data_IF_053856701885
#
_entry.id   IF_053856701885
#
_cell.length_a   1.000
_cell.length_b   1.000
_cell.length_c   1.000
_cell.angle_alpha   90.00
_cell.angle_beta   90.00
_cell.angle_gamma   90.00
#
_symmetry.space_group_name_H-M   'P 1'
#
loop_
_entity.id
_entity.type
_entity.pdbx_description
1 polymer ?
#
# COMPACT_ATOMS: atom_id res chain seq x y z
N UNK A 1 -20.37 -18.23 -17.28
CA UNK A 1 -19.23 -17.06 -17.33
C UNK A 1 -18.43 -17.90 -16.37
N UNK A 2 -16.94 -17.68 -16.70
CA UNK A 2 -15.86 -18.27 -15.50
C UNK A 2 -15.56 -16.53 -14.96
N UNK A 3 -15.91 -18.07 -13.38
CA UNK A 3 -15.26 -16.77 -12.45
C UNK A 3 -14.06 -16.05 -12.46
N UNK A 4 -13.87 -14.88 -11.88
CA UNK A 4 -12.70 -13.91 -12.27
C UNK A 4 -11.64 -15.05 -11.22
N UNK A 5 -10.08 -15.17 -11.22
CA UNK A 5 -9.37 -15.78 -10.75
C UNK A 5 -9.16 -14.85 -9.32
N UNK A 6 -9.27 -15.34 -8.18
CA UNK A 6 -8.98 -14.95 -6.54
C UNK A 6 -7.82 -15.09 -6.46
N UNK A 7 -6.42 -13.81 -6.02
CA UNK A 7 -5.30 -13.77 -5.61
C UNK A 7 -5.34 -13.40 -4.18
N UNK A 8 -5.38 -13.76 -3.30
CA UNK A 8 -5.56 -13.50 -1.94
C UNK A 8 -4.00 -14.39 -0.92
N UNK A 9 -2.84 -13.62 -0.68
CA UNK A 9 -1.82 -14.10 0.34
C UNK A 9 -1.88 -13.74 1.52
N UNK A 10 -2.91 -12.56 2.20
CA UNK A 10 -2.51 -12.52 3.59
C UNK A 10 -2.47 -13.39 4.45
N UNK A 11 -2.73 -14.26 4.60
CA UNK A 11 -2.69 -15.44 5.25
C UNK A 11 -1.90 -16.93 4.70
N UNK A 12 -1.40 -17.99 5.62
CA UNK A 12 -0.81 -19.00 4.61
C UNK A 12 -2.05 -19.31 4.34
N UNK A 13 -3.32 -19.95 4.97
CA UNK A 13 -4.57 -20.70 4.41
C UNK A 13 -4.68 -20.28 3.34
N UNK A 14 -5.18 -19.02 3.13
CA UNK A 14 -5.30 -17.85 1.74
C UNK A 14 -4.58 -18.00 0.74
N UNK A 15 -3.27 -18.28 0.62
CA UNK A 15 -2.03 -18.17 0.20
C UNK A 15 -1.69 -19.62 -0.51
N UNK A 16 -2.22 -20.88 0.23
CA UNK A 16 -2.16 -22.65 -0.71
C UNK A 16 -3.81 -22.57 -1.27
N UNK A 17 -4.64 -21.87 -0.65
CA UNK A 17 -5.93 -21.68 -1.55
C UNK A 17 -5.89 -21.39 -3.19
N UNK A 18 -5.35 -20.14 -3.00
CA UNK A 18 -4.59 -19.22 -4.08
C UNK A 18 -3.71 -20.17 -4.94
N UNK A 19 -2.93 -20.69 -4.56
CA UNK A 19 -2.09 -22.09 -5.37
C UNK A 19 -2.95 -22.78 -6.03
N UNK A 20 -3.90 -23.54 -5.21
CA UNK A 20 -4.92 -24.47 -5.50
C UNK A 20 -5.86 -23.78 -6.35
N UNK A 21 -6.39 -22.92 -6.44
CA UNK A 21 -7.59 -22.35 -7.09
C UNK A 21 -6.87 -21.98 -8.56
N UNK A 22 -5.68 -21.21 -8.34
CA UNK A 22 -5.11 -20.69 -9.74
C UNK A 22 -4.25 -21.82 -10.70
N UNK A 23 -3.92 -22.89 -10.00
CA UNK A 23 -3.00 -23.96 -10.64
C UNK A 23 -3.84 -25.55 -10.46
N UNK A 24 -4.53 -25.37 -10.04
CA UNK A 24 -5.05 -26.93 -10.05
C UNK A 24 -4.39 -28.00 -9.46
N UNK A 25 -2.83 -27.42 -8.70
CA UNK A 25 -2.71 -28.64 -7.87
C UNK A 25 -2.94 -28.79 -6.57
N UNK A 26 -3.18 -30.20 -6.11
CA UNK A 26 -3.77 -30.34 -4.67
C UNK A 26 -2.42 -29.85 -3.59
N UNK A 27 -3.01 -29.27 -2.41
CA UNK A 27 -2.59 -28.87 -1.29
C UNK A 27 -1.24 -29.58 -0.78
N UNK A 28 -1.59 -31.70 -1.19
CA UNK A 28 -0.49 -32.57 -0.64
C UNK A 28 0.55 -32.68 -1.72
N UNK A 29 0.61 -32.34 -2.66
CA UNK A 29 1.50 -31.99 -3.84
C UNK A 29 2.38 -30.93 -3.33
N UNK A 30 2.12 -29.84 -3.32
CA UNK A 30 2.67 -28.81 -2.94
C UNK A 30 3.35 -29.23 -1.67
N UNK A 31 2.72 -29.81 -0.32
CA UNK A 31 3.74 -30.18 0.51
C UNK A 31 3.99 -30.99 0.43
N UNK A 32 4.44 -31.77 -0.46
CA UNK A 32 5.64 -33.05 -0.60
C UNK A 32 6.75 -32.38 -1.60
N UNK A 33 6.39 -31.28 -2.44
CA UNK A 33 7.34 -30.70 -3.55
C UNK A 33 8.32 -29.76 -1.91
N UNK A 34 7.49 -29.07 -1.14
CA UNK A 34 8.02 -27.90 0.03
C UNK A 34 9.61 -28.42 0.72
N UNK A 35 9.19 -29.64 0.99
CA UNK A 35 10.52 -30.37 2.10
C UNK A 35 11.67 -30.75 0.59
N UNK A 36 11.38 -30.28 -0.69
CA UNK A 36 12.04 -30.68 -1.93
C UNK A 36 12.89 -29.33 -2.61
N UNK A 37 12.58 -28.17 -1.73
CA UNK A 37 12.15 -27.11 -2.58
C UNK A 37 14.35 -26.83 -2.46
N UNK A 38 15.24 -27.31 -1.40
CA UNK A 38 16.59 -27.22 -1.66
C UNK A 38 17.18 -28.09 -2.59
N UNK A 39 16.48 -28.83 -3.21
CA UNK A 39 17.07 -29.38 -4.75
C UNK A 39 16.63 -28.70 -5.42
N UNK A 40 16.28 -27.67 -5.90
CA UNK A 40 15.77 -26.47 -6.74
C UNK A 40 16.95 -25.25 -7.04
N UNK A 41 17.69 -24.72 -7.92
CA UNK A 41 18.16 -23.19 -8.45
C UNK A 41 17.79 -22.72 -7.51
N UNK A 42 16.20 -22.15 -8.01
CA UNK A 42 15.36 -21.35 -7.19
C UNK A 42 13.64 -21.71 -6.57
N UNK A 43 12.80 -21.37 -6.14
CA UNK A 43 12.09 -21.63 -6.14
C UNK A 43 11.23 -21.48 -7.09
N UNK A 44 11.65 -20.50 -7.98
CA UNK A 44 10.75 -20.10 -9.14
C UNK A 44 10.59 -21.47 -10.15
N UNK A 45 12.25 -22.28 -9.99
CA UNK A 45 12.12 -23.33 -10.87
C UNK A 45 11.65 -24.64 -10.42
N UNK A 46 10.98 -25.17 -8.80
CA UNK A 46 10.45 -25.45 -8.15
C UNK A 46 8.90 -25.04 -8.71
N UNK A 47 8.48 -24.21 -8.63
CA UNK A 47 6.99 -24.12 -8.79
C UNK A 47 6.84 -24.23 -10.28
N UNK A 48 7.63 -23.96 -11.28
CA UNK A 48 7.05 -24.15 -12.90
C UNK A 48 7.39 -25.81 -13.29
N UNK A 49 8.43 -26.23 -12.09
CA UNK A 49 7.98 -28.20 -12.64
C UNK A 49 6.97 -28.73 -12.28
N UNK A 50 5.99 -28.27 -10.31
CA UNK A 50 5.48 -28.56 -9.86
C UNK A 50 4.01 -28.39 -11.24
N UNK A 51 4.26 -27.50 -11.45
CA UNK A 51 2.72 -26.70 -12.67
C UNK A 51 2.79 -27.57 -13.75
N UNK A 52 3.80 -27.90 -14.41
CA UNK A 52 4.12 -28.56 -15.62
C UNK A 52 3.58 -30.22 -15.39
N UNK A 53 3.79 -30.74 -14.01
CA UNK A 53 3.68 -32.02 -13.97
C UNK A 53 2.55 -32.39 -13.68
N UNK A 54 1.38 -31.45 -12.47
CA UNK A 54 0.39 -31.85 -11.92
C UNK A 54 -0.81 -30.85 -11.73
N UNK A 55 -0.36 -29.46 -12.71
CA UNK A 55 -1.38 -28.61 -12.91
C UNK A 55 -1.59 -28.10 -14.28
N UNK A 56 -1.73 -26.84 -13.96
CA UNK A 56 -1.62 -25.83 -15.59
C UNK A 56 -1.48 -24.40 -15.11
N UNK A 57 -0.83 -24.04 -15.82
CA UNK A 57 -0.54 -22.41 -15.51
C UNK A 57 -1.64 -21.45 -15.63
N UNK A 58 -1.85 -21.17 -15.04
CA UNK A 58 -3.07 -20.25 -14.75
C UNK A 58 -2.76 -18.81 -16.45
N UNK A 59 -4.55 -18.35 -16.03
CA UNK A 59 -4.83 -17.32 -16.82
C UNK A 59 -3.48 -15.81 -16.58
N UNK A 60 -3.42 -14.95 -17.35
CA UNK A 60 -2.44 -13.93 -17.05
C UNK A 60 -3.38 -12.86 -15.37
N UNK A 61 -1.92 -12.55 -15.09
CA UNK A 61 -1.99 -12.45 -13.76
C UNK A 61 -3.22 -10.84 -14.06
N UNK A 62 -2.90 -10.58 -14.95
CA UNK A 62 -4.19 -8.85 -15.53
C UNK A 62 -5.09 -9.03 -15.24
N UNK A 63 -5.80 -10.45 -15.69
CA UNK A 63 -7.26 -10.91 -15.16
C UNK A 63 -7.32 -11.42 -14.16
N UNK A 64 -6.99 -11.50 -13.19
CA UNK A 64 -7.12 -11.76 -11.24
C UNK A 64 -7.60 -10.72 -10.90
N UNK A 65 -7.77 -10.96 -9.60
CA UNK A 65 -8.68 -10.21 -8.73
C UNK A 65 -7.95 -10.58 -7.51
N UNK A 66 -6.62 -9.52 -7.17
CA UNK A 66 -5.68 -9.38 -6.01
C UNK A 66 -6.59 -8.54 -4.83
N UNK A 67 -6.54 -9.48 -3.41
CA UNK A 67 -6.94 -9.26 -2.49
C UNK A 67 -5.86 -8.13 -1.60
N UNK A 68 -5.98 -6.75 -1.66
CA UNK A 68 -4.96 -6.39 -0.93
C UNK A 68 -5.39 -5.23 0.33
N UNK A 69 -4.44 -5.29 0.76
CA UNK A 69 -5.25 -4.10 2.00
C UNK A 69 -4.35 -2.64 2.16
N UNK A 70 -4.97 -1.60 2.22
CA UNK A 70 -4.45 -0.42 2.46
C UNK A 70 -4.11 -0.14 4.09
N UNK A 71 -3.08 0.43 4.34
CA UNK A 71 -3.28 1.38 6.10
C UNK A 71 -2.88 2.42 5.79
N UNK A 72 -4.33 2.62 6.82
CA UNK A 72 -4.51 3.95 7.06
C UNK A 72 -4.61 4.45 8.58
N UNK A 73 -4.84 6.01 8.70
CA UNK A 73 -5.43 6.62 9.85
C UNK A 73 -7.10 7.61 9.76
N UNK A 74 -7.62 6.91 10.34
CA UNK A 74 -9.12 7.65 10.78
C UNK A 74 -9.61 8.46 12.05
N UNK A 75 -10.34 9.49 11.94
CA UNK A 75 -10.95 9.48 13.09
C UNK A 75 -12.37 9.43 13.24
N UNK A 76 -12.89 9.33 11.74
CA UNK A 76 -14.26 8.80 11.74
C UNK A 76 -14.44 7.42 11.19
N UNK A 77 -13.62 6.63 11.76
CA UNK A 77 -13.90 5.28 11.19
C UNK A 77 -13.96 4.83 9.52
N UNK A 78 -12.75 5.28 8.63
CA UNK A 78 -12.81 5.51 7.84
C UNK A 78 -14.32 5.70 6.73
N UNK A 79 -15.30 6.94 7.23
CA UNK A 79 -16.56 7.01 6.58
C UNK A 79 -16.30 7.43 5.12
N UNK A 80 -14.92 8.37 4.94
CA UNK A 80 -14.76 8.49 3.70
C UNK A 80 -14.39 7.99 2.48
N UNK A 81 -13.83 6.71 3.15
CA UNK A 81 -13.40 5.50 2.53
C UNK A 81 -14.61 4.40 2.04
N UNK A 82 -15.79 4.12 2.64
CA UNK A 82 -16.95 3.90 2.53
C UNK A 82 -17.76 4.84 1.22
N UNK A 83 -17.82 6.11 1.12
CA UNK A 83 -18.48 7.08 -0.08
C UNK A 83 -17.43 6.98 -0.87
N UNK A 84 -16.37 6.84 -0.85
CA UNK A 84 -15.73 7.43 -2.36
C UNK A 84 -14.35 6.69 -2.77
N UNK A 85 -14.03 5.51 -1.84
CA UNK A 85 -13.51 4.23 -2.33
C UNK A 85 -12.06 4.91 -1.61
N UNK A 86 -10.79 4.24 -1.85
CA UNK A 86 -9.52 4.64 -1.85
C UNK A 86 -9.26 5.32 -2.66
N UNK A 87 -8.55 6.43 -2.36
CA UNK A 87 -8.11 7.55 -3.54
C UNK A 87 -6.69 7.79 -3.43
N UNK A 88 -5.99 8.12 -4.32
CA UNK A 88 -5.03 8.34 -4.48
C UNK A 88 -4.37 10.06 -3.74
N UNK A 89 -2.88 10.28 -3.28
CA UNK A 89 -2.64 11.78 -2.65
C UNK A 89 -3.71 13.02 -3.25
N UNK A 90 -3.79 13.02 -4.47
CA UNK A 90 -4.33 14.50 -5.40
C UNK A 90 -5.76 14.48 -5.18
N UNK A 91 -6.42 12.96 -5.34
CA UNK A 91 -8.02 13.52 -5.77
C UNK A 91 -8.58 13.07 -4.17
N UNK A 92 -7.72 12.50 -3.14
CA UNK A 92 -8.40 12.44 -1.70
C UNK A 92 -8.05 14.23 -1.36
N UNK A 93 -7.01 15.00 -1.54
CA UNK A 93 -6.84 16.21 -1.35
C UNK A 93 -8.18 17.04 -2.20
N UNK A 94 -8.62 16.75 -3.51
CA UNK A 94 -9.48 17.79 -4.30
C UNK A 94 -10.71 17.04 -3.47
N UNK A 95 -10.72 15.87 -3.03
CA UNK A 95 -11.96 15.68 -2.30
C UNK A 95 -12.40 16.37 -1.04
N UNK A 96 -13.46 17.43 -1.07
CA UNK A 96 -13.49 18.56 0.34
C UNK A 96 -14.26 17.76 1.42
N UNK A 97 -14.92 16.17 1.25
CA UNK A 97 -15.25 15.70 2.34
C UNK A 97 -13.96 14.78 3.20
N UNK A 98 -12.51 14.40 2.09
CA UNK A 98 -11.76 13.81 2.84
C UNK A 98 -11.32 14.24 4.11
N UNK A 99 -10.82 13.73 5.09
CA UNK A 99 -10.05 14.17 6.55
C UNK A 99 -8.93 14.28 6.10
N UNK A 100 -8.13 14.55 5.32
CA UNK A 100 -6.87 15.01 5.23
C UNK A 100 -7.13 16.49 4.47
N UNK A 101 -8.28 16.56 3.56
CA UNK A 101 -8.74 17.80 3.30
C UNK A 101 -8.91 19.34 4.49
N UNK A 102 -10.55 18.63 4.90
CA UNK A 102 -10.64 19.41 6.09
C UNK A 102 -9.59 19.48 6.97
N UNK A 103 -8.40 18.60 7.91
CA UNK A 103 -7.91 18.84 8.50
C UNK A 103 -7.29 19.88 7.93
N UNK A 104 -6.22 19.88 6.51
CA UNK A 104 -4.97 21.13 6.51
C UNK A 104 -5.95 22.35 5.98
N UNK A 105 -7.73 22.31 5.97
CA UNK A 105 -8.30 23.50 5.62
C UNK A 105 -8.60 24.30 6.94
N UNK A 106 -8.48 23.47 8.11
CA UNK A 106 -9.20 23.68 9.62
C UNK A 106 -7.95 24.19 10.17
N UNK A 107 -6.57 24.02 9.44
CA UNK A 107 -5.12 25.11 9.72
C UNK A 107 -4.20 25.92 8.55
N UNK A 108 -5.58 26.84 7.80
CA UNK A 108 -5.53 27.71 6.72
C UNK A 108 -4.19 27.41 6.29
N UNK A 109 -3.84 25.88 5.61
CA UNK A 109 -3.51 25.18 4.41
C UNK A 109 -4.39 25.06 3.38
N UNK A 110 -3.49 25.82 2.05
CA UNK A 110 -4.33 25.53 1.09
C UNK A 110 -2.64 24.83 0.10
N UNK A 111 -3.04 24.18 -0.91
CA UNK A 111 -2.53 23.30 -1.89
C UNK A 111 -3.56 23.71 -3.25
N UNK A 112 -2.58 24.77 -4.18
CA UNK A 112 -3.12 24.65 -5.16
C UNK A 112 -2.20 23.57 -6.32
N UNK A 113 -3.01 22.98 -6.27
CA UNK A 113 -2.19 21.63 -7.60
C UNK A 113 -2.08 21.89 -8.84
N UNK A 114 -3.06 23.11 -9.64
CA UNK A 114 -2.96 23.62 -10.98
C UNK A 114 -1.61 24.25 -10.98
N UNK A 115 -1.65 25.12 -9.76
CA UNK A 115 -0.18 26.48 -10.06
C UNK A 115 0.70 25.84 -9.36
N UNK A 116 0.70 23.94 -8.53
CA UNK A 116 2.01 23.84 -7.78
C UNK A 116 2.34 24.81 -6.99
N UNK A 117 1.30 25.40 -6.00
CA UNK A 117 1.51 26.02 -4.53
C UNK A 117 1.04 26.01 -3.61
N UNK A 118 1.88 25.73 -2.69
CA UNK A 118 1.15 26.31 -1.45
C UNK A 118 1.20 27.25 -0.41
N UNK A 119 -0.08 27.83 0.05
CA UNK A 119 -0.45 28.95 0.84
C UNK A 119 -0.60 28.18 1.82
N UNK A 120 0.20 29.28 3.42
CA UNK A 120 0.27 29.22 4.55
C UNK A 120 -0.28 30.54 5.12
N UNK A 121 -1.09 31.29 5.97
CA UNK A 121 -0.79 32.56 6.59
C UNK A 121 -0.30 33.82 5.57
N UNK A 122 -0.75 33.15 4.43
CA UNK A 122 -0.71 34.28 3.11
C UNK A 122 0.76 33.92 2.72
N UNK A 123 1.37 33.50 3.02
CA UNK A 123 2.81 33.21 2.24
C UNK A 123 2.35 31.94 1.37
N UNK A 124 3.30 32.22 0.36
CA UNK A 124 3.07 31.01 -1.18
C UNK A 124 4.19 30.48 -0.96
N UNK A 125 4.32 29.27 -1.15
CA UNK A 125 5.29 28.35 -1.28
C UNK A 125 5.46 27.06 -2.74
N UNK A 126 6.26 27.96 -3.75
CA UNK A 126 6.40 26.96 -4.88
C UNK A 126 6.34 25.46 -4.23
N UNK A 127 5.87 24.67 -4.89
CA UNK A 127 6.10 23.33 -4.64
C UNK A 127 6.13 22.33 -6.21
N UNK A 128 6.51 23.23 -6.75
CA UNK A 128 6.91 23.05 -8.53
C UNK A 128 7.91 21.38 -7.83
N UNK A 129 7.76 20.68 -8.45
CA UNK A 129 8.76 19.26 -8.44
C UNK A 129 9.63 19.57 -9.99
N UNK A 130 10.68 19.71 -10.00
CA UNK A 130 11.63 19.37 -10.82
C UNK A 130 12.80 18.81 -10.79
N UNK A 131 13.38 19.54 -9.76
CA UNK A 131 14.53 18.98 -9.50
C UNK A 131 15.35 19.00 -7.94
N UNK A 132 15.67 17.74 -7.37
CA UNK A 132 15.93 17.79 -5.97
C UNK A 132 17.11 18.40 -5.59
N UNK A 133 16.90 19.44 -4.47
CA UNK A 133 17.82 20.18 -3.95
C UNK A 133 18.78 19.49 -3.06
N UNK A 134 19.93 19.92 -3.41
CA UNK A 134 20.96 19.40 -2.59
C UNK A 134 21.13 19.23 -1.00
N UNK A 135 20.66 20.32 -0.39
CA UNK A 135 20.17 20.37 1.04
C UNK A 135 19.63 20.73 1.81
N UNK A 136 19.56 19.15 1.88
CA UNK A 136 18.51 18.69 2.53
C UNK A 136 17.39 19.39 3.76
N UNK A 137 18.22 20.35 4.61
CA UNK A 137 17.82 21.19 5.24
C UNK A 137 17.22 22.45 4.62
N UNK A 138 17.21 22.58 3.78
CA UNK A 138 16.50 24.03 3.03
C UNK A 138 15.26 24.04 2.97
N UNK A 139 14.40 25.32 3.22
CA UNK A 139 12.81 25.57 2.58
C UNK A 139 12.79 25.02 0.97
N UNK A 140 13.48 24.50 0.21
CA UNK A 140 13.31 24.32 -1.05
C UNK A 140 13.36 22.54 -1.33
N UNK A 141 14.16 22.05 -0.86
CA UNK A 141 14.10 20.87 0.13
C UNK A 141 12.49 20.28 0.37
N UNK A 142 12.02 21.07 1.23
CA UNK A 142 11.07 20.59 2.40
C UNK A 142 9.76 21.42 0.93
N UNK A 143 9.98 22.27 -0.27
CA UNK A 143 8.79 22.48 -1.27
C UNK A 143 8.64 21.28 -2.00
N UNK A 144 10.08 20.47 -2.28
CA UNK A 144 10.72 19.93 -2.96
C UNK A 144 9.45 18.59 -2.70
N UNK A 145 9.91 18.32 -1.22
CA UNK A 145 9.02 16.97 -1.14
C UNK A 145 8.00 17.03 -0.98
N UNK A 146 7.06 18.10 -0.46
CA UNK A 146 5.98 18.23 -0.66
C UNK A 146 5.01 18.24 -2.19
N UNK A 147 5.84 18.51 -3.02
CA UNK A 147 5.52 18.68 -4.76
C UNK A 147 6.20 17.16 -5.26
N UNK A 148 6.85 16.45 -4.75
CA UNK A 148 7.28 15.01 -4.96
C UNK A 148 5.83 14.20 -4.59
N UNK A 149 5.21 14.57 -3.32
CA UNK A 149 4.00 13.49 -2.96
C UNK A 149 2.77 14.28 -3.90
N UNK A 150 2.93 15.03 -4.93
CA UNK A 150 1.71 15.06 -5.17
C UNK A 150 1.71 15.25 -6.67
N UNK A 151 2.99 15.03 -7.12
CA UNK A 151 3.20 15.04 -8.67
C UNK A 151 4.36 13.82 -9.16
N UNK A 152 5.05 13.27 -7.74
CA UNK A 152 5.78 12.47 -8.28
C UNK A 152 5.31 11.17 -7.64
N UNK A 153 5.00 10.74 -6.17
CA UNK A 153 4.98 9.97 -5.68
C UNK A 153 3.16 9.60 -5.20
N UNK A 154 2.41 10.01 -5.80
CA UNK A 154 0.93 10.06 -5.44
C UNK A 154 0.15 9.40 -5.36
N UNK A 155 0.67 7.88 -6.16
CA UNK A 155 -0.69 6.58 -6.36
C UNK A 155 -0.82 5.88 -5.05
N UNK A 156 -1.83 5.21 -5.29
CA UNK A 156 -2.26 4.88 -3.94
C UNK A 156 -1.37 3.27 -3.90
N UNK A 157 -0.72 2.97 -2.57
CA UNK A 157 -0.08 1.56 -2.71
C UNK A 157 -0.76 1.37 -1.46
N UNK A 158 -0.60 0.19 -1.00
CA UNK A 158 -0.74 -0.91 -0.08
C UNK A 158 -0.07 -2.33 -0.40
N UNK A 159 -0.58 -3.15 0.82
CA UNK A 159 0.28 -4.49 0.75
C UNK A 159 -0.53 -6.02 -0.08
N UNK A 160 0.21 -6.89 -0.17
CA UNK A 160 -0.90 -8.32 -0.33
C UNK A 160 -0.60 -8.70 0.66
N UNK A 161 0.50 -8.67 1.43
CA UNK A 161 0.73 -9.89 2.32
C UNK A 161 1.56 -8.70 3.38
N UNK A 162 1.87 -8.95 5.12
CA UNK A 162 2.70 -8.27 5.70
C UNK A 162 2.82 -8.97 6.87
N UNK A 163 3.67 -9.11 7.34
CA UNK A 163 3.84 -9.46 9.13
C UNK A 163 4.13 -7.84 9.94
N UNK A 164 4.62 -7.09 9.24
CA UNK A 164 5.29 -5.59 9.63
C UNK A 164 4.26 -4.77 9.40
N UNK A 165 2.79 -4.86 9.63
CA UNK A 165 2.50 -3.83 9.33
C UNK A 165 2.66 -2.27 10.09
N UNK A 166 3.17 -2.24 10.97
CA UNK A 166 3.36 -1.21 12.09
C UNK A 166 4.70 -1.07 11.75
N UNK A 167 5.58 -1.35 11.24
CA UNK A 167 7.06 -1.21 10.90
C UNK A 167 7.52 -0.78 9.61
N UNK A 168 6.36 -0.62 8.66
CA UNK A 168 6.27 -0.32 7.40
C UNK A 168 7.15 1.31 7.38
N UNK A 169 8.41 1.71 6.93
CA UNK A 169 9.25 2.65 7.13
C UNK A 169 8.31 4.65 6.55
N UNK A 170 6.91 4.61 6.21
CA UNK A 170 6.53 5.58 5.93
C UNK A 170 5.83 5.53 7.18
N UNK A 171 5.65 4.71 8.28
CA UNK A 171 4.69 5.03 9.21
C UNK A 171 3.30 5.66 9.04
N UNK A 172 2.76 5.18 8.07
CA UNK A 172 1.33 5.53 7.61
C UNK A 172 0.21 4.96 8.49
N UNK A 173 0.23 3.99 9.63
CA UNK A 173 -0.33 3.67 10.63
C UNK A 173 -0.62 5.47 11.59
N UNK A 174 0.23 6.23 11.26
CA UNK A 174 0.37 7.28 12.52
C UNK A 174 0.02 8.49 12.01
N UNK A 175 0.33 8.46 10.31
CA UNK A 175 -0.34 9.67 9.85
C UNK A 175 0.06 9.70 8.54
N UNK A 176 -0.39 10.11 7.43
CA UNK A 176 -0.47 10.71 6.11
C UNK A 176 1.33 11.42 5.86
N UNK A 177 2.01 10.84 4.95
CA UNK A 177 3.48 10.91 5.02
C UNK A 177 3.34 12.65 4.51
N UNK A 178 2.30 13.27 3.88
CA UNK A 178 2.51 14.96 3.22
C UNK A 178 2.60 15.29 4.80
N UNK A 179 1.70 15.21 5.85
CA UNK A 179 1.82 15.84 7.00
C UNK A 179 3.38 16.26 7.30
N UNK A 180 4.20 15.18 7.20
CA UNK A 180 5.66 15.66 8.14
C UNK A 180 6.70 16.58 7.10
N UNK A 181 6.09 16.25 5.18
CA UNK A 181 6.70 17.10 4.46
C UNK A 181 6.53 18.61 4.90
N UNK A 182 5.15 18.20 4.80
CA UNK A 182 4.63 20.52 5.63
C UNK A 182 4.81 20.58 6.93
N UNK A 183 4.95 19.74 8.15
CA UNK A 183 5.56 20.10 9.09
C UNK A 183 6.68 20.73 9.14
N UNK A 184 7.78 20.37 8.35
CA UNK A 184 9.35 20.22 7.69
C UNK A 184 9.28 21.84 7.48
N UNK A 185 8.74 22.04 5.98
CA UNK A 185 8.77 23.75 5.44
C UNK A 185 7.81 24.48 6.18
N UNK A 186 6.80 24.09 7.46
CA UNK A 186 6.39 25.13 8.25
C UNK A 186 6.54 25.61 9.44
N UNK A 187 7.10 24.64 10.46
CA UNK A 187 7.68 24.62 11.37
C UNK A 187 6.84 24.14 12.52
N UNK A 188 5.55 23.46 11.43
CA UNK A 188 4.17 23.05 12.40
C UNK A 188 4.58 21.79 13.01
N UNK A 189 3.12 21.22 14.05
CA UNK A 189 3.25 19.71 14.36
C UNK A 189 1.77 18.86 14.12
N UNK A 190 1.61 19.44 12.58
CA UNK A 190 0.31 18.68 12.00
C UNK A 190 0.02 17.37 12.08
N UNK A 191 1.28 16.44 12.10
CA UNK A 191 1.19 14.85 12.24
C UNK A 191 1.25 14.57 13.18
N UNK A 192 1.98 15.31 14.74
CA UNK A 192 1.46 14.74 15.96
C UNK A 192 0.00 15.01 16.38
N UNK A 193 -0.66 16.30 16.41
CA UNK A 193 -2.16 16.55 16.17
C UNK A 193 -2.82 15.54 15.55
N UNK A 194 -2.90 15.28 14.40
CA UNK A 194 -2.88 14.01 13.54
C UNK A 194 -3.11 12.95 14.47
N UNK A 195 -2.05 12.73 14.99
CA UNK A 195 -2.07 10.97 14.86
C UNK A 195 -2.86 11.13 17.17
N UNK A 196 -2.80 12.15 17.09
CA UNK A 196 -4.47 12.29 18.30
C UNK A 196 -5.40 12.15 18.50
N UNK A 197 -5.73 12.60 17.16
CA UNK A 197 -7.24 12.40 16.78
C UNK A 197 -8.07 11.02 15.99
N UNK A 198 -6.42 10.69 15.79
CA UNK A 198 -6.76 9.42 13.79
C UNK A 198 -6.01 8.03 14.74
N UNK A 199 -7.27 6.88 14.40
CA UNK A 199 -6.84 6.02 14.68
C UNK A 199 -6.11 4.79 14.08
N UNK A 200 -5.30 4.33 13.71
CA UNK A 200 -4.99 3.22 12.94
C UNK A 200 -6.12 2.19 11.77
N UNK A 201 -6.08 2.01 11.30
CA UNK A 201 -7.35 0.91 10.03
C UNK A 201 -5.98 0.28 8.84
N UNK A 202 -6.85 -0.76 8.79
CA UNK A 202 -6.19 -1.52 7.76
C UNK A 202 -7.88 -1.55 6.94
N UNK A 203 -7.84 -1.11 5.43
CA UNK A 203 -9.04 -0.83 5.01
C UNK A 203 -8.97 -2.22 3.58
N UNK A 204 -9.38 -3.42 3.40
CA UNK A 204 -9.44 -4.54 2.50
C UNK A 204 -10.15 -4.20 1.35
N UNK A 205 -9.29 -4.37 0.29
CA UNK A 205 -10.17 -4.19 -0.92
C UNK A 205 -9.59 -5.20 -2.31
N UNK A 206 -10.47 -5.27 -2.79
CA UNK A 206 -10.38 -6.05 -3.97
C UNK A 206 -10.06 -5.15 -5.62
N UNK A 207 -8.58 -5.44 -5.58
CA UNK A 207 -8.00 -4.84 -7.41
C UNK A 207 -7.96 -5.35 -8.13
N UNK A 208 -8.04 -5.12 -9.75
CA UNK A 208 -7.69 -5.94 -10.88
C UNK A 208 -5.98 -5.58 -10.92
N UNK A 209 -5.83 -7.28 -11.39
CA UNK A 209 -4.24 -7.68 -11.56
C UNK A 209 -3.50 -6.00 -12.74
N UNK A 210 -4.90 -6.14 -13.60
CA UNK A 210 -4.49 -5.09 -14.96
C UNK A 210 -4.29 -3.39 -14.13
N UNK A 211 -4.36 -3.15 -13.08
CA UNK A 211 -4.48 -2.03 -12.58
C UNK A 211 -3.08 -1.45 -11.52
N UNK A 212 -2.22 -2.81 -11.65
CA UNK A 212 -1.42 -2.73 -10.46
C UNK A 212 0.12 -2.08 -11.73
N UNK A 213 0.88 -1.20 -10.72
CA UNK A 213 2.01 -0.58 -11.58
C UNK A 213 3.06 -1.89 -11.86
N UNK A 214 3.33 -2.02 -13.49
CA UNK A 214 3.97 -3.01 -14.06
C UNK A 214 5.55 -2.70 -13.50
N UNK A 215 6.19 -3.50 -12.83
CA UNK A 215 7.44 -3.21 -12.83
C UNK A 215 8.52 -4.81 -14.14
N UNK A 216 9.36 -4.80 -14.10
CA UNK A 216 10.21 -5.79 -14.63
C UNK A 216 10.06 -7.06 -14.24
N UNK A 217 10.23 -7.20 -12.96
CA UNK A 217 9.64 -8.50 -11.84
C UNK A 217 8.59 -9.12 -11.66
N UNK A 218 7.63 -7.75 -11.43
CA UNK A 218 6.09 -8.21 -10.80
C UNK A 218 5.59 -8.75 -12.50
N UNK A 219 5.91 -8.58 -13.52
CA UNK A 219 5.17 -8.46 -15.18
C UNK A 219 4.71 -10.17 -15.12
N UNK A 220 4.84 -11.15 -14.08
CA UNK A 220 4.67 -12.67 -14.41
C UNK A 220 4.01 -13.19 -13.68
N UNK A 221 3.37 -14.17 -14.06
CA UNK A 221 2.01 -15.10 -13.14
C UNK A 221 3.13 -15.78 -12.32
N UNK A 222 4.47 -16.05 -12.45
CA UNK A 222 5.14 -17.17 -11.95
C UNK A 222 5.68 -15.96 -10.52
N UNK A 223 6.26 -14.99 -11.00
CA UNK A 223 6.02 -14.02 -9.83
C UNK A 223 4.92 -14.01 -8.97
N UNK A 224 4.16 -13.85 -8.96
CA UNK A 224 2.50 -14.24 -7.97
C UNK A 224 2.84 -15.27 -7.45
N UNK A 225 2.91 -16.73 -8.04
CA UNK A 225 2.89 -17.57 -7.93
C UNK A 225 3.97 -18.03 -6.84
N UNK A 226 5.22 -17.67 -7.09
CA UNK A 226 6.33 -17.74 -6.13
C UNK A 226 5.40 -17.55 -4.65
N UNK A 227 5.37 -15.71 -4.57
CA UNK A 227 5.01 -15.05 -3.70
C UNK A 227 3.88 -16.02 -2.63
N UNK A 228 2.29 -16.48 -3.67
CA UNK A 228 2.22 -17.49 -3.15
C UNK A 228 2.70 -18.66 -2.45
N UNK A 229 3.77 -19.53 -3.22
CA UNK A 229 4.13 -20.50 -2.59
C UNK A 229 4.97 -20.53 -1.07
N UNK A 230 5.66 -18.65 -1.13
CA UNK A 230 6.31 -18.20 0.07
C UNK A 230 5.21 -17.71 1.26
N UNK A 231 4.14 -17.63 1.38
CA UNK A 231 3.70 -17.11 2.04
C UNK A 231 2.79 -18.54 2.69
N UNK A 232 2.67 -19.43 1.65
CA UNK A 232 2.00 -20.94 2.25
C UNK A 232 3.02 -21.92 3.30
N UNK A 233 3.92 -21.60 2.84
CA UNK A 233 5.05 -22.63 3.78
C UNK A 233 5.73 -21.57 4.44
N UNK A 234 6.41 -20.43 4.45
CA UNK A 234 6.95 -19.77 5.51
C UNK A 234 6.74 -18.61 6.05
N UNK A 235 7.14 -17.55 7.02
CA UNK A 235 6.63 -16.56 7.01
C UNK A 235 6.29 -15.47 6.76
N UNK A 236 4.81 -14.82 6.02
CA UNK A 236 4.37 -13.92 5.68
C UNK A 236 5.96 -12.72 5.32
N UNK A 237 5.84 -12.75 4.25
CA UNK A 237 7.22 -11.57 3.66
C UNK A 237 6.16 -10.06 3.08
N UNK A 238 7.35 -9.21 3.31
CA UNK A 238 6.25 -8.25 2.87
C UNK A 238 6.15 -7.51 1.66
N UNK A 239 4.79 -7.93 0.70
CA UNK A 239 4.89 -7.88 -0.26
C UNK A 239 3.91 -6.68 -1.04
N UNK A 240 4.46 -5.49 -1.03
CA UNK A 240 4.22 -4.02 -1.36
C UNK A 240 3.43 -4.13 -2.51
N UNK A 241 2.67 -3.61 -2.94
CA UNK A 241 1.99 -2.76 -4.40
C UNK A 241 2.04 -1.66 -4.36
N UNK A 242 1.88 -1.16 -5.39
CA UNK A 242 1.93 0.48 -6.36
C UNK A 242 0.28 0.24 -7.43
N UNK A 243 -0.48 0.71 -7.35
CA UNK A 243 -1.21 1.00 -8.38
C UNK A 243 -0.66 2.22 -9.34
N UNK A 244 -1.43 1.95 -10.69
CA UNK A 244 -0.77 2.39 -11.52
C UNK A 244 -1.47 4.10 -11.25
N UNK A 245 -0.51 5.19 -12.05
CA UNK A 245 -1.20 6.43 -11.82
C UNK A 245 -2.83 6.84 -11.99
N UNK A 246 -3.41 7.86 -11.43
CA UNK A 246 -5.01 7.94 -11.69
C UNK A 246 -5.89 6.35 -11.07
N UNK A 247 -5.48 5.36 -10.76
CA UNK A 247 -5.78 4.22 -10.47
C UNK A 247 -7.10 4.67 -9.14
N UNK A 248 -8.31 4.53 -8.79
CA UNK A 248 -8.97 4.92 -7.74
C UNK A 248 -9.55 3.50 -7.39
N UNK A 249 -9.64 2.95 -6.22
CA UNK A 249 -10.64 1.77 -5.61
C UNK A 249 -11.62 2.30 -5.71
N UNK A 250 -13.00 2.16 -6.00
CA UNK A 250 -14.40 2.59 -5.79
C UNK A 250 -14.63 1.84 -4.60
N UNK A 251 -15.94 2.68 -3.72
CA UNK A 251 -16.29 1.99 -2.25
C UNK A 251 -16.98 0.34 -2.73
N UNK A 252 -17.40 0.18 -3.65
CA UNK A 252 -18.00 -1.13 -4.17
C UNK A 252 -16.72 -2.66 -3.82
N UNK A 253 -15.64 -1.95 -4.01
CA UNK A 253 -14.38 -3.17 -4.77
C UNK A 253 -13.85 -2.96 -2.80
N UNK A 254 -14.37 -2.28 -1.86
CA UNK A 254 -13.98 -2.18 -0.22
C UNK A 254 -14.68 -3.81 0.37
N UNK A 255 -13.84 -4.36 0.85
CA UNK A 255 -13.77 -5.70 1.12
C UNK A 255 -14.40 -5.68 2.75
N UNK A 256 -13.66 -4.68 3.66
CA UNK A 256 -13.77 -5.33 4.95
C UNK A 256 -13.17 -3.55 5.26
N UNK A 257 -13.76 -2.81 6.45
CA UNK A 257 -12.68 -2.09 7.14
C UNK A 257 -12.34 -2.28 8.93
N UNK A 258 -11.16 -2.82 9.19
CA UNK A 258 -11.28 -2.51 10.68
C UNK A 258 -10.13 -2.55 11.00
N UNK A 259 -10.22 -1.78 12.48
CA UNK A 259 -8.77 -1.61 13.15
C UNK A 259 -7.90 -2.18 13.70
N UNK A 260 -6.79 -1.69 13.28
CA UNK A 260 -5.68 -2.09 13.57
C UNK A 260 -5.42 -2.32 15.26
N UNK A 261 -5.41 -3.51 15.76
CA UNK A 261 -5.73 -4.15 17.45
C UNK A 261 -4.28 -3.80 17.17
N UNK A 262 -3.11 -3.83 18.28
CA UNK A 262 -1.79 -4.16 18.82
C UNK A 262 -0.93 -2.80 18.66
N UNK A 263 -1.87 -1.71 18.61
CA UNK A 263 -1.38 -0.07 18.66
C UNK A 263 -0.52 -0.23 20.00
N UNK A 264 -0.65 -0.89 21.39
CA UNK A 264 -0.23 -0.55 22.51
C UNK A 264 1.04 -0.94 23.01
N UNK A 265 0.82 -2.18 22.24
CA UNK A 265 1.92 -3.75 22.63
C UNK A 265 3.52 -3.60 21.97
N UNK A 266 3.38 -2.39 21.20
CA UNK A 266 4.54 -1.97 20.13
C UNK A 266 4.82 -0.45 20.40
N UNK A 267 4.25 -0.05 21.28
CA UNK A 267 5.27 1.36 22.09
C UNK A 267 6.45 0.96 23.00
N UNK A 268 6.64 -0.09 23.09
CA UNK A 268 7.92 -0.68 24.08
C UNK A 268 9.04 -0.87 22.96
N UNK A 269 8.72 -1.26 21.64
CA UNK A 269 9.81 -1.54 20.88
C UNK A 269 10.45 -0.12 20.43
N UNK A 270 9.54 0.90 20.12
CA UNK A 270 10.36 2.01 19.44
C UNK A 270 10.82 3.57 20.42
N UNK A 271 10.44 2.89 21.39
CA UNK A 271 11.08 3.65 22.81
C UNK A 271 13.24 3.30 22.92
N UNK A 272 13.36 2.31 22.19
CA UNK A 272 14.65 1.88 22.08
C UNK A 272 15.45 2.16 21.07
N UNK A 273 14.94 2.78 20.12
CA UNK A 273 16.14 2.97 18.57
C UNK A 273 15.45 4.73 18.44
N UNK A 274 15.99 5.88 19.16
CA UNK A 274 16.23 7.17 18.63
C UNK A 274 16.58 6.93 17.29
N UNK A 275 15.83 8.24 16.72
CA UNK A 275 16.75 8.53 15.08
C UNK A 275 17.49 9.27 15.29
#
# INVERSE_FOLDING_TARGET
MEQTPVYDIRTSENAMKTLVELTGVSPYVWEEYSFRERDYPCTEDLIEEVIQKHGKFPVNYMDWSFIYFHVTTSADQCASFCKHGILDLVHSYQCTDSELRKFLDAHDIKIDIENRTLCYKAQIYDISYSECPSDEHSEAYACWGIGYRFYGDFTTCGFLSTDVKFAYGGNVHFRPEILVDIDELLGTKLSDEWRISHKPYEVVAAIKGMDIRYDSKRGKNLYYLTRAYENAFELLSQEIILLKNGVQIPPDRIIDIRPLHCWKDNQSIFQNHPL
#
